data_IF_156409701733
#
_entry.id   IF_156409701733
#
_cell.length_a   1.000
_cell.length_b   1.000
_cell.length_c   1.000
_cell.angle_alpha   90.00
_cell.angle_beta   90.00
_cell.angle_gamma   90.00
#
_symmetry.space_group_name_H-M   'P 1'
#
loop_
_entity.id
_entity.type
_entity.pdbx_description
1 polymer ?
#
# COMPACT_ATOMS: atom_id res chain seq x y z
N UNK A 1 4.52 -7.61 62.82
CA UNK A 1 4.01 -6.21 62.61
C UNK A 1 4.80 -5.20 62.37
N UNK A 2 4.79 -4.47 61.35
CA UNK A 2 5.50 -3.53 61.02
C UNK A 2 5.37 -2.10 61.26
N UNK A 3 5.67 -1.56 61.80
CA UNK A 3 5.41 -0.04 62.15
C UNK A 3 5.02 0.83 60.93
N UNK A 4 3.84 1.85 61.38
CA UNK A 4 2.96 2.40 60.88
C UNK A 4 3.74 3.12 59.28
N UNK A 5 4.67 4.29 59.75
CA UNK A 5 5.60 5.03 58.85
C UNK A 5 6.11 4.56 58.06
N UNK A 6 6.32 3.02 57.55
CA UNK A 6 7.17 2.01 56.76
C UNK A 6 5.81 1.93 55.36
N UNK A 7 4.46 1.83 55.92
CA UNK A 7 3.53 1.21 55.29
C UNK A 7 3.17 2.66 54.71
N UNK A 8 3.24 4.21 54.82
CA UNK A 8 3.28 5.08 54.43
C UNK A 8 4.03 5.82 53.30
N UNK A 9 5.40 5.38 53.46
CA UNK A 9 6.26 5.37 52.44
C UNK A 9 6.58 4.64 51.06
N UNK A 10 5.75 3.38 51.50
CA UNK A 10 6.18 2.44 50.67
C UNK A 10 5.22 2.54 49.99
N UNK A 11 3.82 3.23 49.97
CA UNK A 11 2.90 3.77 49.22
C UNK A 11 3.26 4.54 48.52
N UNK A 12 3.48 5.47 48.93
CA UNK A 12 4.48 6.73 48.66
C UNK A 12 5.21 6.88 47.48
N UNK A 13 6.18 5.86 47.75
CA UNK A 13 7.48 5.36 46.47
C UNK A 13 6.40 4.35 45.68
N UNK A 14 5.38 3.66 45.48
CA UNK A 14 4.67 2.81 44.88
C UNK A 14 3.94 4.06 43.71
N UNK A 15 3.06 5.16 44.26
CA UNK A 15 2.86 5.70 43.56
C UNK A 15 3.54 6.88 42.64
N UNK A 16 4.85 7.19 43.27
CA UNK A 16 5.76 8.08 42.68
C UNK A 16 6.45 7.18 41.22
N UNK A 17 6.49 5.99 41.13
CA UNK A 17 7.06 5.18 40.25
C UNK A 17 5.96 4.56 39.23
N UNK A 18 4.52 4.48 39.76
CA UNK A 18 3.33 4.67 38.95
C UNK A 18 2.60 5.62 37.81
N UNK A 19 3.26 6.40 38.19
CA UNK A 19 3.10 7.68 37.99
C UNK A 19 3.37 8.21 36.45
N UNK A 20 4.54 8.41 36.21
CA UNK A 20 5.19 8.47 35.32
C UNK A 20 4.98 7.58 33.89
N UNK A 21 5.02 6.09 34.43
CA UNK A 21 4.89 5.36 33.29
C UNK A 21 3.29 5.20 32.68
N UNK A 22 2.08 6.02 33.07
CA UNK A 22 1.12 6.00 32.72
C UNK A 22 1.02 7.23 31.71
N UNK A 23 1.68 8.07 31.35
CA UNK A 23 1.60 9.45 31.15
C UNK A 23 2.99 9.24 29.53
N UNK A 24 3.49 8.43 29.84
CA UNK A 24 4.57 7.74 28.61
C UNK A 24 3.74 7.23 27.36
N UNK A 25 2.96 6.20 27.46
CA UNK A 25 2.47 5.62 25.97
C UNK A 25 1.29 6.52 25.31
N UNK A 26 0.97 7.64 25.41
CA UNK A 26 -0.39 7.79 24.73
C UNK A 26 0.65 8.53 23.50
N UNK A 27 1.74 9.24 23.89
CA UNK A 27 2.36 9.99 22.55
C UNK A 27 3.34 8.82 21.36
N UNK A 28 3.90 7.39 22.16
CA UNK A 28 4.28 7.25 21.13
C UNK A 28 3.49 6.27 20.40
N UNK A 29 2.09 5.44 20.98
CA UNK A 29 0.84 5.53 20.40
C UNK A 29 0.76 6.08 19.61
N UNK A 30 0.31 7.74 19.78
CA UNK A 30 0.10 8.66 18.34
C UNK A 30 0.94 8.72 17.22
N UNK A 31 2.22 8.55 17.80
CA UNK A 31 3.46 8.57 16.53
C UNK A 31 3.39 7.57 15.57
N UNK A 32 3.26 5.94 16.69
CA UNK A 32 3.35 5.07 15.83
C UNK A 32 2.23 4.67 14.88
N UNK A 33 0.97 5.49 15.22
CA UNK A 33 -0.48 5.41 14.65
C UNK A 33 -0.39 6.62 13.32
N UNK A 34 0.22 7.85 13.22
CA UNK A 34 0.60 9.06 12.33
C UNK A 34 1.28 8.30 11.42
N UNK A 35 2.64 7.61 11.69
CA UNK A 35 4.10 7.49 10.93
C UNK A 35 3.97 6.32 10.41
N UNK A 36 3.25 5.17 11.04
CA UNK A 36 3.46 3.67 10.04
C UNK A 36 1.74 3.35 9.80
N UNK A 37 0.54 3.58 11.05
CA UNK A 37 -0.07 2.46 10.81
C UNK A 37 -1.17 3.67 9.13
N UNK A 38 -1.57 4.60 9.77
CA UNK A 38 -2.12 5.36 8.61
C UNK A 38 -1.13 5.17 7.53
N UNK A 39 -0.06 5.83 7.03
CA UNK A 39 0.86 5.33 5.47
C UNK A 39 0.37 4.17 5.33
N UNK A 40 0.42 3.47 5.88
CA UNK A 40 0.41 1.59 5.79
C UNK A 40 -1.11 1.47 5.62
N UNK A 41 -2.21 1.63 5.92
CA UNK A 41 -3.48 2.10 5.90
C UNK A 41 -4.21 2.01 4.70
N UNK A 42 -3.04 3.67 4.63
CA UNK A 42 -3.29 4.26 3.11
C UNK A 42 -2.99 3.88 1.80
N UNK A 43 -2.14 3.31 1.86
CA UNK A 43 -1.22 2.31 0.68
C UNK A 43 -2.26 1.12 0.32
N UNK A 44 -3.06 0.49 1.04
CA UNK A 44 -3.75 -0.63 1.21
C UNK A 44 -5.21 -0.30 0.79
N UNK A 45 -5.42 0.93 0.96
CA UNK A 45 -6.58 1.55 0.30
C UNK A 45 -6.75 2.37 -0.80
N UNK A 46 -5.54 2.24 -1.69
CA UNK A 46 -5.25 2.49 -2.94
C UNK A 46 -6.28 1.83 -4.28
N UNK A 47 -6.99 1.94 -4.66
CA UNK A 47 -7.45 1.42 -6.12
C UNK A 47 -6.27 0.50 -6.47
N UNK A 48 -6.41 -0.52 -6.98
CA UNK A 48 -5.09 -1.27 -7.46
C UNK A 48 -5.59 -1.56 -9.05
N UNK A 49 -5.03 -1.55 -10.22
CA UNK A 49 -5.55 -1.63 -11.68
C UNK A 49 -4.42 -2.71 -12.18
N UNK A 50 -5.45 -3.83 -12.56
CA UNK A 50 -4.71 -4.51 -13.52
C UNK A 50 -5.04 -4.75 -14.71
N UNK A 51 -3.72 -4.56 -15.61
CA UNK A 51 -3.99 -4.64 -17.02
C UNK A 51 -3.88 -6.02 -17.64
N UNK A 52 -4.88 -6.18 -18.79
CA UNK A 52 -4.97 -7.49 -19.70
C UNK A 52 -4.86 -6.85 -20.96
N UNK A 53 -3.90 -7.31 -21.93
CA UNK A 53 -3.95 -7.01 -23.17
C UNK A 53 -3.81 -8.59 -24.10
N UNK A 54 -4.87 -8.19 -24.59
CA UNK A 54 -5.01 -9.51 -25.65
C UNK A 54 -4.75 -9.04 -26.98
N UNK A 55 -3.76 -9.59 -28.08
CA UNK A 55 -3.78 -9.57 -29.19
C UNK A 55 -4.59 -10.27 -30.29
N UNK A 56 -5.02 -9.88 -31.71
CA UNK A 56 -5.90 -10.50 -32.15
C UNK A 56 -5.46 -11.74 -32.40
N UNK A 57 -4.19 -12.11 -32.43
CA UNK A 57 -3.17 -13.40 -32.30
C UNK A 57 -1.98 -14.06 -31.91
N UNK A 58 -1.69 -15.12 -31.81
CA UNK A 58 -0.46 -15.01 -30.88
C UNK A 58 1.02 -15.14 -31.83
N UNK A 59 0.84 -15.48 -32.83
CA UNK A 59 2.01 -15.18 -33.65
C UNK A 59 1.91 -14.50 -35.29
N UNK A 60 2.93 -13.70 -35.41
CA UNK A 60 2.75 -12.93 -36.62
C UNK A 60 3.49 -12.63 -37.49
N UNK A 61 3.46 -13.01 -38.53
CA UNK A 61 4.58 -12.52 -40.06
C UNK A 61 4.65 -11.09 -39.80
N UNK A 62 6.31 -10.75 -40.72
CA UNK A 62 6.78 -9.34 -41.11
C UNK A 62 5.57 -9.06 -42.22
N UNK A 63 5.71 -7.90 -41.64
CA UNK A 63 4.31 -6.83 -42.66
C UNK A 63 2.91 -7.56 -41.94
N UNK A 64 2.80 -8.07 -41.32
CA UNK A 64 1.10 -7.82 -40.63
C UNK A 64 0.94 -7.09 -39.59
N UNK A 65 -0.71 -6.50 -39.80
CA UNK A 65 -0.80 -5.71 -38.32
C UNK A 65 -1.26 -6.42 -37.18
N UNK A 66 -0.61 -5.90 -36.24
CA UNK A 66 -0.98 -6.20 -35.20
C UNK A 66 -2.17 -5.65 -34.60
N UNK A 67 -3.33 -5.99 -34.06
CA UNK A 67 -4.43 -5.67 -33.00
C UNK A 67 -4.65 -5.95 -31.85
N UNK A 68 -4.63 -5.22 -30.98
CA UNK A 68 -4.72 -6.06 -29.45
C UNK A 68 -6.32 -4.51 -28.93
N UNK A 69 -6.50 -5.30 -27.92
CA UNK A 69 -7.23 -5.40 -26.76
C UNK A 69 -6.80 -4.96 -25.73
N UNK A 70 -7.16 -3.86 -24.83
CA UNK A 70 -6.68 -3.66 -23.37
C UNK A 70 -8.14 -3.11 -22.71
N UNK A 71 -7.91 -4.48 -21.62
CA UNK A 71 -8.61 -4.73 -20.54
C UNK A 71 -8.39 -3.95 -18.72
N UNK A 72 -8.85 -3.30 -18.27
CA UNK A 72 -8.39 -2.80 -17.11
C UNK A 72 -9.47 -2.91 -16.22
N UNK A 73 -8.81 -3.95 -15.42
CA UNK A 73 -9.92 -4.10 -14.03
C UNK A 73 -9.08 -3.64 -12.76
N UNK A 74 -9.96 -3.78 -11.76
CA UNK A 74 -9.97 -3.58 -10.03
C UNK A 74 -9.52 -4.79 -9.62
N UNK A 75 -8.33 -4.83 -9.11
CA UNK A 75 -7.71 -6.08 -8.18
C UNK A 75 -8.68 -6.47 -7.49
N UNK A 76 -8.99 -5.60 -6.83
CA UNK A 76 -9.85 -6.15 -5.38
C UNK A 76 -11.58 -6.72 -5.56
N UNK A 77 -12.21 -6.20 -6.73
CA UNK A 77 -13.51 -6.39 -6.59
C UNK A 77 -13.66 -7.35 -8.26
N UNK A 78 -12.51 -7.40 -9.10
CA UNK A 78 -12.23 -8.24 -10.20
C UNK A 78 -13.32 -7.23 -11.43
N UNK A 79 -13.62 -6.28 -11.31
CA UNK A 79 -14.85 -5.47 -11.89
C UNK A 79 -14.21 -4.68 -13.24
N UNK A 80 -14.60 -4.44 -13.97
CA UNK A 80 -14.09 -3.05 -15.45
C UNK A 80 -13.56 -1.76 -14.45
N UNK A 81 -12.46 -1.35 -14.42
CA UNK A 81 -11.57 -0.09 -14.29
C UNK A 81 -12.03 0.98 -15.17
N UNK A 82 -13.02 2.06 -14.43
CA UNK A 82 -13.68 2.65 -15.42
C UNK A 82 -12.68 4.19 -15.30
N UNK A 83 -12.02 4.56 -14.40
CA UNK A 83 -11.22 6.09 -13.70
C UNK A 83 -9.93 6.02 -14.32
N UNK A 84 -9.46 4.96 -14.74
CA UNK A 84 -8.28 4.90 -16.01
C UNK A 84 -8.28 6.16 -17.01
N UNK A 85 -7.61 7.02 -17.24
CA UNK A 85 -7.85 7.88 -17.89
C UNK A 85 -6.71 7.76 -18.87
N UNK A 86 -5.98 7.46 -19.22
CA UNK A 86 -4.39 7.36 -19.63
C UNK A 86 -3.94 5.58 -20.34
N UNK A 87 -3.37 5.10 -20.83
CA UNK A 87 -3.05 3.83 -21.80
C UNK A 87 -2.07 3.98 -22.07
N UNK A 88 -0.37 4.08 -21.13
CA UNK A 88 0.35 4.38 -22.45
C UNK A 88 1.01 2.57 -22.36
N UNK A 89 1.33 2.54 -24.00
CA UNK A 89 1.26 0.90 -24.31
C UNK A 89 3.22 1.32 -25.08
N UNK A 90 4.00 0.35 -25.24
CA UNK A 90 5.33 0.08 -25.76
C UNK A 90 5.03 -1.25 -26.04
N UNK A 91 5.72 -1.14 -27.75
CA UNK A 91 5.98 -2.81 -28.17
C UNK A 91 7.53 -2.73 -28.16
N UNK A 92 7.88 -3.63 -27.65
CA UNK A 92 9.39 -4.06 -28.01
C UNK A 92 9.55 -5.31 -28.87
N UNK A 93 11.28 -4.99 -29.44
CA UNK A 93 11.46 -6.25 -30.40
C UNK A 93 12.35 -6.68 -29.79
N UNK A 94 12.95 -8.65 -30.43
CA UNK A 94 13.56 -9.63 -29.51
C UNK A 94 14.79 -9.04 -28.79
N UNK A 95 15.23 -8.33 -29.49
CA UNK A 95 16.22 -7.56 -28.78
C UNK A 95 16.08 -6.41 -27.80
N UNK A 96 14.83 -6.12 -27.19
CA UNK A 96 14.50 -5.00 -25.99
C UNK A 96 14.61 -4.13 -26.41
N UNK A 97 14.47 -3.71 -28.18
CA UNK A 97 14.35 -2.43 -28.55
C UNK A 97 12.86 -2.16 -28.28
N UNK A 98 13.11 -0.78 -28.23
CA UNK A 98 11.38 -0.15 -28.55
C UNK A 98 10.76 -0.10 -30.01
N UNK A 99 10.20 -0.55 -30.32
CA UNK A 99 9.48 -0.79 -31.88
C UNK A 99 8.52 0.52 -32.15
N UNK A 100 8.10 0.64 -31.08
CA UNK A 100 6.58 1.80 -31.25
C UNK A 100 6.33 2.03 -29.55
N UNK A 101 5.50 2.93 -29.53
CA UNK A 101 5.12 3.50 -28.68
C UNK A 101 3.37 4.32 -28.90
N UNK A 102 2.50 4.07 -28.06
CA UNK A 102 1.32 4.60 -28.03
C UNK A 102 0.45 5.10 -27.08
N UNK A 103 0.02 6.22 -26.78
CA UNK A 103 -0.95 6.60 -25.49
C UNK A 103 -2.08 6.47 -26.34
N UNK A 104 -3.50 5.16 -25.30
CA UNK A 104 -4.72 5.43 -25.60
C UNK A 104 -5.82 5.95 -24.51
#
# INVERSE_FOLDING_TARGET
MPRPEKLSMLLLAGCLLAGPAAFCQPVLADALNRQVIQPYSAHFGLKREVFYIQANKALFYPGESLAFKVYVSDARYRKPFLETANIYIELFGPAGERVAQQVI
#
